data_IF_990309870490
#
_entry.id   IF_990309870490
#
_cell.length_a   1.000
_cell.length_b   1.000
_cell.length_c   1.000
_cell.angle_alpha   90.00
_cell.angle_beta   90.00
_cell.angle_gamma   90.00
#
_symmetry.space_group_name_H-M   'P 1'
#
loop_
_entity.id
_entity.type
_entity.pdbx_description
1 polymer ?
#
# COMPACT_ATOMS: atom_id res chain seq x y z
N UNK A 1 19.78 -14.33 -2.15
CA UNK A 1 18.74 -14.88 -1.58
C UNK A 1 17.70 -14.87 -2.28
N UNK A 2 16.95 -16.44 -2.75
CA UNK A 2 15.69 -16.37 -3.85
C UNK A 2 14.82 -15.42 -2.55
N UNK A 3 13.75 -15.29 -3.09
CA UNK A 3 12.49 -14.71 -2.28
C UNK A 3 12.13 -15.62 -0.94
N UNK A 4 11.78 -15.04 -0.12
CA UNK A 4 10.87 -15.88 0.51
C UNK A 4 9.30 -16.98 0.11
N UNK A 5 9.78 -18.48 -0.33
CA UNK A 5 8.57 -18.91 -1.06
C UNK A 5 7.22 -18.87 0.21
N UNK A 6 7.28 -18.27 1.14
CA UNK A 6 5.95 -18.23 2.32
C UNK A 6 5.42 -16.65 2.06
N UNK A 7 4.06 -17.35 1.80
CA UNK A 7 3.60 -16.08 2.29
C UNK A 7 2.46 -16.19 2.97
N UNK A 8 1.95 -15.20 3.74
CA UNK A 8 1.23 -14.99 4.77
C UNK A 8 -0.20 -14.04 3.99
N UNK A 9 -0.73 -13.92 3.98
CA UNK A 9 -2.50 -13.60 3.81
C UNK A 9 -3.07 -12.76 4.83
N UNK A 10 -2.95 -11.45 5.39
CA UNK A 10 -3.35 -10.88 6.40
C UNK A 10 -4.64 -9.91 5.85
N UNK A 11 -5.87 -10.30 5.68
CA UNK A 11 -7.02 -9.45 5.68
C UNK A 11 -7.20 -7.90 6.58
N UNK A 12 -7.47 -7.26 6.05
CA UNK A 12 -7.37 -6.17 7.16
C UNK A 12 -8.91 -4.88 6.36
N UNK A 13 -10.33 -5.30 6.79
CA UNK A 13 -11.61 -5.09 6.27
C UNK A 13 -11.71 -3.86 6.81
N UNK A 14 -10.53 -2.52 7.26
CA UNK A 14 -10.37 -1.27 7.65
C UNK A 14 -11.35 -0.53 6.39
N UNK A 15 -12.66 0.18 6.95
CA UNK A 15 -13.36 1.38 6.53
C UNK A 15 -13.96 2.52 7.05
N UNK A 16 -12.68 2.91 7.81
CA UNK A 16 -12.58 4.27 9.07
C UNK A 16 -11.97 5.37 8.07
N UNK A 17 -10.75 4.86 7.68
CA UNK A 17 -9.91 6.21 7.15
C UNK A 17 -10.33 6.66 5.88
N UNK A 18 -11.66 6.52 4.75
CA UNK A 18 -11.92 6.89 4.13
C UNK A 18 -13.23 7.24 3.90
N UNK A 19 -14.02 8.69 3.57
CA UNK A 19 -15.42 9.09 3.22
C UNK A 19 -16.27 8.01 2.90
N UNK A 20 -15.71 7.20 1.55
CA UNK A 20 -17.32 6.16 0.86
C UNK A 20 -16.83 5.04 1.31
N UNK A 21 -17.83 4.24 1.93
CA UNK A 21 -17.95 3.01 2.31
C UNK A 21 -17.60 2.09 1.15
N UNK A 22 -17.29 0.50 1.82
CA UNK A 22 -17.26 -0.71 1.34
C UNK A 22 -16.33 -1.02 0.91
N UNK A 23 -15.02 -0.29 1.05
CA UNK A 23 -13.67 -0.84 1.32
C UNK A 23 -13.33 -1.98 2.01
N UNK A 24 -13.72 -2.51 3.24
CA UNK A 24 -14.11 -3.41 4.06
C UNK A 24 -14.29 -4.46 3.34
N UNK A 25 -15.36 -4.46 2.15
CA UNK A 25 -15.28 -5.93 1.64
C UNK A 25 -14.14 -5.90 0.46
N UNK A 26 -13.10 -5.62 0.30
CA UNK A 26 -12.12 -5.96 -0.43
C UNK A 26 -10.94 -7.03 -0.09
N UNK A 27 -10.88 -7.30 0.98
CA UNK A 27 -10.31 -8.94 1.66
C UNK A 27 -10.82 -9.69 1.25
N UNK A 28 -12.16 -9.31 1.08
CA UNK A 28 -13.20 -10.66 0.43
C UNK A 28 -13.21 -10.93 -0.87
N UNK A 29 -13.49 -9.56 -1.94
CA UNK A 29 -13.03 -9.83 -3.08
C UNK A 29 -12.07 -10.19 -3.80
N UNK A 30 -10.81 -10.48 -3.09
CA UNK A 30 -9.38 -10.61 -3.14
C UNK A 30 -9.32 -12.11 -3.11
N UNK A 31 -9.88 -12.86 -2.19
CA UNK A 31 -10.50 -14.25 -1.92
C UNK A 31 -11.34 -14.61 -2.83
N UNK A 32 -12.25 -14.35 -3.09
CA UNK A 32 -13.05 -14.62 -4.19
C UNK A 32 -12.31 -14.41 -5.92
N UNK A 33 -11.75 -13.36 -5.83
CA UNK A 33 -10.72 -13.86 -7.01
C UNK A 33 -9.35 -14.54 -6.89
N UNK A 34 -9.84 -15.83 -6.03
CA UNK A 34 -8.83 -16.72 -5.99
C UNK A 34 -7.12 -16.69 -5.56
N UNK A 35 -6.86 -14.79 -5.38
CA UNK A 35 -5.19 -14.77 -5.01
C UNK A 35 -4.49 -15.61 -4.14
N UNK A 36 -4.64 -16.59 -3.10
CA UNK A 36 -4.39 -17.20 -1.87
C UNK A 36 -3.71 -18.72 -3.09
N UNK A 37 -4.60 -19.18 -4.05
CA UNK A 37 -4.98 -20.03 -4.56
C UNK A 37 -3.63 -20.22 -6.02
N UNK A 38 -4.01 -19.29 -6.84
CA UNK A 38 -3.50 -18.81 -8.03
C UNK A 38 -1.53 -18.22 -6.89
N UNK A 39 -1.08 -17.86 -6.36
CA UNK A 39 -0.41 -17.86 -6.01
C UNK A 39 0.28 -19.12 -5.04
N UNK A 40 -0.14 -20.32 -4.71
CA UNK A 40 -0.12 -21.75 -4.24
C UNK A 40 0.48 -22.02 -6.08
N UNK A 41 -0.71 -22.09 -7.00
CA UNK A 41 -0.28 -22.49 -8.31
C UNK A 41 1.17 -21.88 -8.71
N UNK A 42 1.81 -20.72 -8.64
CA UNK A 42 3.11 -19.97 -8.61
C UNK A 42 4.20 -20.84 -8.03
N UNK A 43 4.03 -21.97 -7.19
CA UNK A 43 4.71 -22.58 -5.94
C UNK A 43 5.31 -21.59 -5.19
N UNK A 44 4.33 -20.90 -3.94
CA UNK A 44 4.60 -20.81 -3.05
C UNK A 44 3.81 -21.01 -1.95
N UNK A 45 4.15 -21.55 -0.92
CA UNK A 45 3.18 -21.94 0.30
C UNK A 45 2.67 -20.55 0.55
N UNK A 46 1.52 -20.17 1.07
CA UNK A 46 0.05 -19.39 1.53
C UNK A 46 -0.20 -20.03 2.29
N UNK A 47 -0.09 -19.27 3.48
CA UNK A 47 -1.53 -18.95 4.69
C UNK A 47 -2.04 -18.23 5.08
N UNK A 48 -3.27 -18.47 4.46
CA UNK A 48 -4.37 -17.28 5.01
C UNK A 48 -4.67 -17.11 6.53
N UNK A 49 -4.13 -15.71 7.28
CA UNK A 49 -4.33 -15.61 8.16
C UNK A 49 -5.35 -15.51 8.94
N UNK A 50 -6.28 -15.01 7.93
CA UNK A 50 -7.70 -14.94 8.08
C UNK A 50 -7.83 -13.12 8.18
N UNK A 51 -8.87 -12.30 8.71
CA UNK A 51 -9.06 -11.07 9.11
C UNK A 51 -8.40 -10.86 10.41
N UNK A 52 -7.81 -9.45 10.52
CA UNK A 52 -8.06 -9.14 12.14
C UNK A 52 -8.62 -8.10 12.25
N UNK A 53 -9.24 -8.51 13.58
CA UNK A 53 -9.98 -7.93 14.34
C UNK A 53 -10.12 -6.08 14.56
N UNK A 54 -11.44 -5.52 13.38
CA UNK A 54 -11.81 -4.08 13.19
C UNK A 54 -13.05 -4.12 13.67
N UNK A 55 -13.32 -2.40 13.76
CA UNK A 55 -14.47 -2.21 14.90
C UNK A 55 -15.65 -1.95 12.99
N UNK A 56 -17.12 -2.06 13.56
CA UNK A 56 -17.92 -1.96 12.66
C UNK A 56 -18.00 -0.43 12.53
N UNK A 57 -18.25 0.27 11.67
CA UNK A 57 -18.00 1.86 11.35
C UNK A 57 -19.20 2.77 11.99
N UNK A 58 -20.30 1.97 11.88
CA UNK A 58 -21.87 2.41 12.50
C UNK A 58 -21.36 2.26 13.97
N UNK A 59 -20.49 1.30 14.41
CA UNK A 59 -20.46 1.27 15.99
C UNK A 59 -19.65 2.63 17.16
N UNK A 60 -18.76 3.45 15.99
CA UNK A 60 -18.11 4.18 16.32
C UNK A 60 -18.46 5.67 16.75
N UNK A 61 -18.07 6.07 17.27
CA UNK A 61 -17.91 7.92 17.22
C UNK A 61 -17.01 7.92 16.51
N UNK A 62 -17.06 9.41 15.32
CA UNK A 62 -15.75 9.52 14.17
C UNK A 62 -14.76 10.53 15.14
N UNK A 63 -15.22 10.51 16.70
CA UNK A 63 -14.16 11.82 17.41
C UNK A 63 -13.25 13.12 16.43
N UNK A 64 -12.31 12.93 16.97
CA UNK A 64 -11.80 14.43 15.96
C UNK A 64 -11.49 14.90 14.27
N UNK A 65 -12.69 16.09 14.19
CA UNK A 65 -12.91 15.88 12.71
C UNK A 65 -12.02 15.93 11.83
N UNK A 66 -10.90 16.46 11.83
CA UNK A 66 -9.40 16.49 11.47
C UNK A 66 -8.63 15.01 11.40
N UNK A 67 -8.85 14.18 12.03
CA UNK A 67 -8.43 12.90 11.72
C UNK A 67 -9.53 12.01 12.51
N UNK A 68 -10.72 11.66 11.50
CA UNK A 68 -11.79 10.76 11.97
C UNK A 68 -11.10 9.65 12.52
N UNK A 69 -11.79 8.96 13.23
CA UNK A 69 -11.58 7.71 13.66
C UNK A 69 -10.09 7.00 14.25
N UNK A 70 -9.28 7.80 14.27
CA UNK A 70 -7.85 8.37 14.53
C UNK A 70 -7.16 6.78 15.48
N UNK A 71 -8.24 6.79 16.65
CA UNK A 71 -7.59 5.91 17.85
C UNK A 71 -8.09 4.30 17.24
N UNK A 72 -9.15 4.50 16.17
CA UNK A 72 -9.38 2.73 16.17
C UNK A 72 -8.83 2.40 15.28
N UNK A 73 -8.38 3.44 14.30
CA UNK A 73 -7.24 2.91 13.18
C UNK A 73 -6.21 2.37 13.58
N UNK A 74 -5.63 3.53 14.50
CA UNK A 74 -4.04 3.11 15.10
C UNK A 74 -4.40 1.43 15.69
N UNK A 75 -5.68 1.61 16.21
CA UNK A 75 -5.53 0.44 17.22
C UNK A 75 -5.31 -1.04 16.09
N UNK A 76 -6.02 -0.70 14.93
CA UNK A 76 -5.82 -2.21 13.87
C UNK A 76 -4.35 -2.14 13.27
N UNK A 77 -3.74 -0.91 13.10
CA UNK A 77 -2.55 -0.79 12.17
C UNK A 77 -1.49 -1.26 13.32
N UNK A 78 -1.79 -1.10 14.66
CA UNK A 78 -1.01 -2.05 15.43
C UNK A 78 -1.30 -3.41 15.67
N UNK A 79 -2.23 -3.72 15.47
CA UNK A 79 -2.58 -5.18 15.23
C UNK A 79 -1.73 -5.81 14.03
N UNK A 80 -2.00 -5.04 12.32
CA UNK A 80 -1.00 -5.64 11.13
C UNK A 80 -0.11 -5.35 11.73
N UNK A 81 0.64 -4.26 12.36
CA UNK A 81 2.00 -4.26 12.72
C UNK A 81 2.72 -5.51 13.43
N UNK A 82 1.71 -5.96 14.60
CA UNK A 82 2.23 -7.03 15.09
C UNK A 82 2.13 -8.70 14.40
N UNK A 83 1.16 -8.13 13.15
CA UNK A 83 0.83 -10.12 12.32
C UNK A 83 1.99 -9.66 11.00
N UNK A 84 2.04 -8.83 11.01
CA UNK A 84 2.96 -8.55 9.55
C UNK A 84 4.56 -8.61 10.06
N UNK A 85 5.16 -8.17 11.51
CA UNK A 85 6.23 -8.54 11.76
C UNK A 85 6.71 -9.90 12.24
N UNK A 86 5.38 -10.32 12.49
CA UNK A 86 5.56 -11.81 13.25
C UNK A 86 5.84 -12.92 11.68
N UNK A 87 5.13 -12.45 10.54
CA UNK A 87 4.82 -13.37 9.19
C UNK A 87 6.84 -12.99 8.77
N UNK A 88 7.16 -11.56 8.80
CA UNK A 88 9.09 -11.42 8.42
C UNK A 88 9.90 -12.18 8.96
N UNK A 89 9.38 -12.20 10.79
CA UNK A 89 10.36 -13.14 11.31
C UNK A 89 10.27 -14.57 11.22
N UNK A 90 9.31 -14.83 10.62
CA UNK A 90 8.99 -16.59 10.26
C UNK A 90 9.68 -16.83 9.08
N UNK A 91 10.32 -15.73 8.73
CA UNK A 91 10.60 -15.78 7.04
C UNK A 91 9.33 -15.70 5.72
N UNK A 92 7.95 -14.92 5.92
CA UNK A 92 7.09 -15.19 4.59
C UNK A 92 6.95 -13.87 4.57
N UNK A 93 6.56 -13.42 3.39
CA UNK A 93 6.33 -12.00 2.42
C UNK A 93 4.94 -11.97 2.88
N UNK A 94 4.82 -10.95 4.26
CA UNK A 94 3.37 -10.50 3.83
C UNK A 94 2.64 -9.92 2.72
N UNK A 95 1.69 -10.26 2.75
CA UNK A 95 0.28 -9.67 1.95
C UNK A 95 -0.92 -9.37 2.35
N UNK A 96 -0.83 -8.03 2.81
CA UNK A 96 -2.18 -7.42 3.14
C UNK A 96 -3.16 -7.02 2.23
N UNK A 97 -4.13 -7.01 2.77
CA UNK A 97 -5.35 -7.13 1.83
C UNK A 97 -6.11 -5.90 2.39
N UNK A 98 -5.78 -4.57 1.80
CA UNK A 98 -6.89 -3.58 3.16
C UNK A 98 -8.17 -3.36 2.58
N UNK A 99 -8.46 -3.09 3.24
CA UNK A 99 -9.72 -1.93 3.24
C UNK A 99 -8.93 -0.17 2.63
N UNK A 100 -9.28 0.65 3.33
CA UNK A 100 -8.68 1.86 3.51
C UNK A 100 -7.36 2.11 3.53
N UNK A 101 -6.35 2.65 2.56
CA UNK A 101 -4.96 2.67 2.88
C UNK A 101 -4.14 3.32 4.04
N UNK A 102 -4.70 3.62 5.05
CA UNK A 102 -3.99 3.96 6.60
C UNK A 102 -3.49 2.86 6.95
N UNK A 103 -3.93 1.71 6.08
CA UNK A 103 -3.61 0.13 6.99
C UNK A 103 -1.94 0.33 6.59
N UNK A 104 -1.53 1.12 5.38
CA UNK A 104 0.49 1.19 5.57
C UNK A 104 0.83 1.58 6.81
N UNK A 105 0.57 2.25 7.55
CA UNK A 105 1.21 2.76 8.44
C UNK A 105 1.15 1.57 9.50
N UNK A 106 0.96 0.22 9.36
CA UNK A 106 1.24 -0.75 10.45
C UNK A 106 1.95 -1.67 9.51
N UNK A 107 2.01 -2.14 7.90
CA UNK A 107 2.22 -3.47 7.81
C UNK A 107 4.04 -2.82 7.05
N UNK A 108 4.17 -1.05 6.84
CA UNK A 108 5.30 -0.90 6.01
C UNK A 108 5.99 -0.40 7.73
N UNK A 109 5.77 0.25 8.61
CA UNK A 109 6.47 -0.01 10.04
C UNK A 109 6.81 -1.22 10.36
N UNK A 110 6.51 -2.74 10.37
CA UNK A 110 6.27 -3.82 10.73
C UNK A 110 7.65 -3.62 9.71
N UNK A 111 7.34 -4.14 8.00
CA UNK A 111 8.57 -3.99 7.47
C UNK A 111 9.60 -3.24 7.36
N UNK A 112 9.94 -1.98 7.95
CA UNK A 112 11.19 -1.26 8.42
C UNK A 112 11.40 -1.63 9.88
N UNK A 113 10.86 -1.93 10.74
CA UNK A 113 11.42 -2.84 11.90
C UNK A 113 12.43 -4.33 11.26
N UNK A 114 11.61 -4.96 10.14
CA UNK A 114 12.05 -5.88 10.21
C UNK A 114 13.82 -5.74 9.69
N UNK A 115 13.69 -4.65 8.45
CA UNK A 115 14.31 -4.17 7.59
C UNK A 115 15.69 -3.91 8.57
N UNK A 116 15.68 -2.85 9.67
CA UNK A 116 16.57 -2.45 10.63
C UNK A 116 17.02 -3.70 11.32
N UNK A 117 16.15 -4.73 11.89
CA UNK A 117 17.08 -6.26 12.54
C UNK A 117 17.76 -6.38 11.66
N UNK A 118 17.51 -6.39 10.31
CA UNK A 118 18.87 -7.39 9.55
C UNK A 118 19.71 -6.52 8.69
N UNK A 119 19.92 -5.30 9.56
CA UNK A 119 21.00 -4.40 9.05
C UNK A 119 20.73 -3.85 7.63
N UNK A 120 19.45 -4.11 7.12
CA UNK A 120 19.30 -3.60 5.45
C UNK A 120 18.67 -2.11 5.64
N UNK A 121 18.76 -1.03 5.02
CA UNK A 121 17.58 -0.13 4.44
C UNK A 121 16.56 -1.00 3.88
N UNK A 122 15.19 0.17 4.13
CA UNK A 122 13.93 -0.66 3.29
C UNK A 122 13.99 0.97 2.61
N UNK A 123 13.63 0.46 1.01
CA UNK A 123 12.75 1.22 0.23
C UNK A 123 11.19 0.81 0.16
N UNK A 124 10.74 2.07 0.12
CA UNK A 124 9.27 2.59 -0.02
C UNK A 124 8.92 2.49 -1.34
N UNK A 125 8.10 1.59 -2.13
CA UNK A 125 7.18 2.40 -3.15
C UNK A 125 6.15 2.17 -2.96
N UNK A 126 5.28 3.55 -3.36
CA UNK A 126 4.45 3.94 -2.86
C UNK A 126 3.37 3.59 -4.39
N UNK A 127 2.31 3.23 -4.80
CA UNK A 127 2.11 3.26 -6.31
C UNK A 127 0.20 3.39 -5.67
N UNK A 128 -0.20 4.56 -5.97
CA UNK A 128 -1.43 5.82 -5.93
C UNK A 128 -1.69 6.62 -6.71
N UNK A 129 -2.96 7.01 -6.94
CA UNK A 129 -3.51 8.25 -7.50
C UNK A 129 -3.34 9.29 -6.69
N UNK A 130 -2.84 9.55 -5.49
CA UNK A 130 -2.59 10.21 -4.14
C UNK A 130 -1.58 9.90 -3.17
N UNK A 131 -0.94 11.23 -2.74
CA UNK A 131 0.67 10.91 -1.96
C UNK A 131 -0.16 10.46 -0.67
N UNK A 132 -1.29 11.03 0.01
CA UNK A 132 -1.52 10.34 1.63
C UNK A 132 -0.37 10.79 2.45
N UNK A 133 -0.05 12.24 2.00
CA UNK A 133 0.43 12.93 2.97
C UNK A 133 0.15 13.94 3.56
N UNK A 134 -0.52 13.82 3.79
CA UNK A 134 -1.66 15.34 4.38
C UNK A 134 -1.42 15.03 5.82
N UNK A 135 -1.25 16.13 6.91
CA UNK A 135 -1.50 15.83 8.44
C UNK A 135 -2.93 16.16 8.74
N UNK A 136 -3.08 16.56 10.02
CA UNK A 136 -4.59 16.82 10.75
C UNK A 136 -4.09 18.26 10.16
N UNK A 137 -3.27 18.88 10.14
CA UNK A 137 -3.52 20.49 10.11
C UNK A 137 -3.74 20.50 8.26
N UNK A 138 -3.14 19.59 7.54
CA UNK A 138 -3.53 20.06 6.07
C UNK A 138 -4.95 19.17 5.04
N UNK A 139 -5.06 18.21 6.31
CA UNK A 139 -6.50 17.44 5.44
C UNK A 139 -7.13 18.96 5.69
N UNK A 140 -8.21 18.77 4.26
CA UNK A 140 -9.46 19.48 3.74
C UNK A 140 -10.67 18.33 4.74
N UNK A 141 -10.68 16.86 4.69
CA UNK A 141 -11.54 16.21 4.89
C UNK A 141 -11.67 15.33 6.09
N UNK A 142 -10.24 15.72 6.76
CA UNK A 142 -9.95 14.47 7.86
C UNK A 142 -9.95 13.16 8.00
N UNK A 143 -9.70 12.31 6.67
CA UNK A 143 -10.06 11.13 6.33
C UNK A 143 -8.47 10.73 6.75
N UNK A 144 -8.28 9.55 7.42
CA UNK A 144 -7.15 9.32 8.01
C UNK A 144 -5.86 8.27 6.73
N UNK A 145 -6.86 7.81 5.61
CA UNK A 145 -6.47 6.90 4.96
C UNK A 145 -5.71 8.12 3.83
N UNK A 146 -6.22 9.34 4.04
CA UNK A 146 -4.75 10.14 3.30
C UNK A 146 -3.47 10.64 3.98
N UNK A 147 -3.25 10.22 4.89
CA UNK A 147 -2.33 10.74 6.22
C UNK A 147 -1.19 9.54 6.52
N UNK A 148 -1.46 8.19 5.70
CA UNK A 148 -0.27 7.00 6.71
C UNK A 148 1.14 7.77 6.30
N UNK A 149 1.14 8.10 4.54
CA UNK A 149 2.59 8.21 4.40
C UNK A 149 3.35 9.52 5.12
N UNK A 150 2.24 10.55 5.65
CA UNK A 150 2.83 11.73 6.38
C UNK A 150 3.60 10.98 7.77
N UNK A 151 3.03 10.41 8.10
CA UNK A 151 2.87 9.38 9.73
C UNK A 151 4.08 8.25 9.75
N UNK A 152 4.60 7.73 8.46
CA UNK A 152 5.62 7.11 8.48
C UNK A 152 6.71 7.68 8.01
N UNK A 153 6.79 9.50 7.55
CA UNK A 153 7.85 9.74 7.61
C UNK A 153 7.86 11.13 8.40
N UNK A 154 7.09 11.37 9.43
CA UNK A 154 7.35 11.72 10.64
C UNK A 154 6.14 11.77 11.99
N UNK A 155 6.20 12.57 12.42
CA UNK A 155 5.52 12.46 13.72
C UNK A 155 3.93 12.20 13.67
N UNK A 156 3.37 12.82 12.59
CA UNK A 156 1.91 13.38 12.76
C UNK A 156 1.32 12.42 11.05
N UNK A 157 0.06 11.75 11.72
CA UNK A 157 -0.54 11.54 13.03
C UNK A 157 -0.01 10.93 14.27
N UNK A 158 0.90 11.63 15.61
CA UNK A 158 1.04 10.93 16.31
C UNK A 158 0.95 9.16 16.52
N UNK A 159 -0.76 9.09 16.58
CA UNK A 159 -1.56 7.63 16.78
C UNK A 159 -0.78 6.96 15.50
N UNK A 160 -0.53 7.18 14.39
CA UNK A 160 0.33 6.31 13.84
C UNK A 160 1.47 6.53 13.46
N UNK A 161 1.79 7.63 13.65
CA UNK A 161 3.67 7.71 13.68
C UNK A 161 4.69 6.74 14.92
N UNK A 162 3.82 6.75 15.77
CA UNK A 162 4.20 5.73 17.39
C UNK A 162 3.95 4.52 16.55
N UNK A 163 3.57 3.77 15.82
CA UNK A 163 3.23 2.76 15.53
C UNK A 163 4.92 1.76 14.94
N UNK A 164 5.43 0.48 15.74
CA UNK A 164 6.89 0.61 15.36
C UNK A 164 8.03 1.49 16.28
N UNK A 165 7.61 2.20 17.41
CA UNK A 165 8.34 2.92 18.14
C UNK A 165 9.72 4.01 17.31
N UNK A 166 9.89 3.84 16.33
CA UNK A 166 10.82 4.64 15.52
C UNK A 166 9.73 5.52 14.66
N UNK A 167 10.61 6.93 14.83
CA UNK A 167 10.01 8.19 13.87
C UNK A 167 11.68 8.68 13.45
N UNK A 168 11.22 8.97 11.76
CA UNK A 168 11.05 8.25 11.09
C UNK A 168 10.33 6.71 10.86
N UNK A 169 9.74 6.09 10.23
CA UNK A 169 9.74 4.88 10.04
C UNK A 169 10.34 4.21 9.12
N UNK A 170 10.21 5.39 8.14
CA UNK A 170 11.35 5.22 6.59
C UNK A 170 11.79 6.40 6.39
N UNK A 171 12.38 6.61 6.12
CA UNK A 171 13.73 8.21 4.97
C UNK A 171 13.24 8.59 3.73
N UNK A 172 13.01 9.86 3.83
CA UNK A 172 12.23 10.24 2.61
C UNK A 172 12.93 10.32 1.38
N UNK A 173 14.19 10.19 1.64
CA UNK A 173 15.02 9.40 0.82
C UNK A 173 15.39 8.06 -0.45
N UNK A 174 14.55 7.72 0.71
CA UNK A 174 13.98 5.99 0.51
C UNK A 174 12.54 5.93 0.08
N UNK A 175 11.81 6.32 -0.06
CA UNK A 175 10.25 6.70 -0.80
C UNK A 175 10.30 7.26 -2.44
N UNK A 176 9.62 6.33 -3.39
CA UNK A 176 9.36 6.99 -4.50
C UNK A 176 7.75 6.59 -4.30
N UNK A 177 6.84 8.10 -4.66
CA UNK A 177 5.79 8.16 -5.34
C UNK A 177 5.72 7.59 -6.28
N UNK A 178 4.61 6.49 -7.02
CA UNK A 178 4.34 6.88 -8.40
C UNK A 178 3.12 6.53 -8.86
N UNK A 179 2.55 7.52 -10.20
CA UNK A 179 1.23 6.99 -10.56
C UNK A 179 0.53 8.99 -10.16
N UNK A 180 1.09 9.78 -9.20
CA UNK A 180 0.54 11.05 -8.67
C UNK A 180 0.06 11.63 -9.62
N UNK A 181 -1.83 11.59 -9.40
CA UNK A 181 -1.98 13.03 -9.93
C UNK A 181 -3.12 13.48 -9.28
N UNK A 182 -3.15 13.32 -8.58
CA UNK A 182 -4.25 14.11 -6.99
C UNK A 182 -3.83 14.29 -5.80
N UNK A 183 -3.27 15.69 -5.90
CA UNK A 183 -3.29 16.40 -4.68
C UNK A 183 -3.47 17.49 -4.24
N UNK A 184 -3.85 17.94 -3.06
CA UNK A 184 -4.12 19.21 -2.94
C UNK A 184 -3.31 20.26 -2.94
N UNK A 185 -3.65 21.60 -2.86
CA UNK A 185 -2.63 22.60 -2.46
C UNK A 185 -1.52 22.72 -1.20
N UNK A 186 -1.96 21.99 -0.40
CA UNK A 186 -0.93 22.01 1.02
C UNK A 186 -0.15 21.04 0.88
N UNK A 187 -0.80 19.91 0.19
CA UNK A 187 -0.18 18.28 0.22
C UNK A 187 0.99 18.50 -1.00
N UNK A 188 0.94 18.81 -1.94
CA UNK A 188 1.63 19.55 -3.32
C UNK A 188 2.90 20.38 -2.12
N UNK A 189 3.12 21.51 -1.81
CA UNK A 189 4.08 21.86 -1.19
C UNK A 189 5.07 20.84 -0.13
N UNK A 190 4.01 19.83 0.79
CA UNK A 190 4.46 18.99 1.61
C UNK A 190 5.19 18.17 1.10
N UNK A 191 4.56 17.35 -0.32
CA UNK A 191 5.42 16.46 -1.37
C UNK A 191 6.81 16.88 -1.62
N UNK A 192 6.80 18.18 -1.95
CA UNK A 192 8.18 18.88 -2.81
C UNK A 192 9.04 18.86 -1.94
N UNK A 193 8.55 19.41 -0.37
CA UNK A 193 9.74 19.74 0.86
C UNK A 193 10.12 18.23 1.46
N UNK A 194 9.55 17.49 1.20
CA UNK A 194 10.12 16.15 1.81
C UNK A 194 10.99 15.57 1.44
N UNK A 195 11.60 15.78 0.40
CA UNK A 195 12.58 14.56 -0.19
C UNK A 195 12.61 13.29 -0.71
N UNK A 196 10.87 12.90 -0.81
CA UNK A 196 10.47 11.62 -1.07
C UNK A 196 11.24 12.34 -2.92
N UNK A 197 11.03 10.42 -3.61
CA UNK A 197 10.89 10.42 -4.97
C UNK A 197 9.50 10.88 -5.58
N UNK A 198 8.91 11.98 -6.23
CA UNK A 198 7.72 11.66 -7.06
C UNK A 198 7.96 11.59 -8.71
N UNK A 199 7.00 10.31 -9.07
CA UNK A 199 6.56 10.18 -10.18
C UNK A 199 5.26 10.32 -10.46
N UNK A 200 4.74 11.34 -11.20
CA UNK A 200 3.38 11.71 -11.78
C UNK A 200 3.11 10.94 -12.63
N UNK A 201 2.10 11.30 -13.09
CA UNK A 201 1.37 10.07 -14.54
C UNK A 201 2.10 11.13 -15.87
N UNK A 202 2.03 12.66 -15.63
CA UNK A 202 2.63 13.22 -16.22
C UNK A 202 4.22 12.53 -17.00
N UNK A 203 5.10 12.13 -16.01
CA UNK A 203 6.28 11.80 -16.06
C UNK A 203 6.46 10.34 -16.26
N UNK A 204 4.92 9.56 -16.56
CA UNK A 204 4.87 8.54 -17.39
C UNK A 204 4.51 8.56 -18.49
N UNK A 205 3.81 9.38 -18.70
CA UNK A 205 3.27 9.70 -19.99
C UNK A 205 4.46 10.53 -21.10
N UNK A 206 5.76 10.91 -20.62
CA UNK A 206 6.80 11.61 -21.14
C UNK A 206 7.79 10.71 -21.49
N UNK A 207 7.96 9.92 -20.65
CA UNK A 207 9.51 9.15 -20.02
C UNK A 207 8.99 7.01 -20.36
N UNK A 208 7.80 6.71 -20.08
CA UNK A 208 7.30 5.69 -20.28
C UNK A 208 7.54 5.19 -19.06
N UNK A 209 6.29 4.10 -18.63
CA UNK A 209 6.74 3.89 -17.61
C UNK A 209 7.75 2.79 -16.65
N UNK A 210 8.26 1.78 -17.71
CA UNK A 210 9.64 1.32 -17.58
C UNK A 210 10.67 1.53 -16.90
N UNK A 211 10.84 3.08 -17.83
CA UNK A 211 11.84 4.03 -17.48
C UNK A 211 12.24 4.84 -16.01
N UNK A 212 10.80 5.40 -15.80
CA UNK A 212 10.08 5.43 -14.38
C UNK A 212 10.50 4.50 -13.27
N UNK A 213 9.89 3.42 -13.53
CA UNK A 213 9.59 2.38 -12.29
C UNK A 213 11.51 1.92 -12.38
N UNK A 214 12.02 1.25 -13.09
CA UNK A 214 13.33 1.58 -12.99
C UNK A 214 14.51 2.55 -12.31
N UNK A 215 13.73 3.69 -12.41
CA UNK A 215 14.35 4.96 -11.69
C UNK A 215 13.91 5.26 -10.51
N UNK A 216 12.60 4.92 -9.67
CA UNK A 216 12.07 4.59 -8.82
C UNK A 216 13.22 3.85 -7.85
N UNK A 217 12.94 2.33 -8.54
CA UNK A 217 13.33 1.15 -7.74
C UNK A 217 14.66 1.22 -7.27
N UNK A 218 15.50 2.14 -8.28
CA UNK A 218 16.98 2.29 -8.00
C UNK A 218 17.28 3.19 -7.19
N UNK A 219 16.50 4.36 -7.07
CA UNK A 219 16.89 5.45 -6.07
C UNK A 219 16.39 4.95 -4.57
N UNK A 220 15.23 4.49 -4.45
CA UNK A 220 15.18 3.69 -2.86
C UNK A 220 15.98 2.56 -2.80
N UNK A 221 16.25 1.98 -4.04
CA UNK A 221 17.37 0.77 -4.07
C UNK A 221 18.97 0.41 -3.52
N UNK A 222 18.96 1.94 -3.40
CA UNK A 222 20.61 1.93 -3.05
C UNK A 222 21.11 1.17 -2.22
N UNK A 223 21.98 0.20 -2.14
CA UNK A 223 22.77 -0.75 -1.11
C UNK A 223 21.44 -1.70 -0.80
N UNK A 224 21.09 -2.91 -1.41
CA UNK A 224 20.74 -4.23 -1.05
C UNK A 224 19.29 -3.74 0.19
N UNK A 225 18.48 -2.81 -0.55
CA UNK A 225 17.89 -2.78 0.27
C UNK A 225 16.42 -3.10 -0.15
N UNK A 226 15.73 -3.75 1.53
CA UNK A 226 14.58 -4.48 0.96
C UNK A 226 13.53 -3.71 0.37
N UNK A 227 12.51 -4.36 0.01
CA UNK A 227 11.52 -3.26 -0.79
C UNK A 227 10.12 -3.87 -0.18
N UNK A 228 9.41 -2.72 0.21
CA UNK A 228 7.50 -2.86 0.54
C UNK A 228 7.15 -1.95 -0.61
N UNK A 229 5.81 -2.42 -1.19
CA UNK A 229 5.08 -2.19 -2.25
C UNK A 229 3.74 -2.17 -1.32
N UNK A 230 3.89 -0.40 -1.38
CA UNK A 230 2.62 -0.16 -0.89
C UNK A 230 1.23 0.21 -2.57
N UNK A 231 0.39 -0.60 -2.69
CA UNK A 231 -0.25 -0.37 -4.06
C UNK A 231 -1.45 -0.39 -3.84
N UNK A 232 -1.93 0.93 -3.81
CA UNK A 232 -3.69 1.69 -3.76
C UNK A 232 -3.90 1.08 -5.70
N UNK A 233 -5.26 0.85 -5.85
CA UNK A 233 -5.76 0.23 -6.61
C UNK A 233 -6.53 1.15 -7.50
N UNK A 234 -6.49 2.30 -6.98
CA UNK A 234 -7.12 3.34 -7.48
C UNK A 234 -5.67 4.39 -8.27
N UNK A 235 -4.43 3.80 -8.51
CA UNK A 235 -3.51 4.29 -9.20
C UNK A 235 -4.20 3.72 -10.42
N UNK A 236 -4.88 2.81 -10.83
CA UNK A 236 -5.01 2.33 -12.18
C UNK A 236 -6.19 3.54 -12.53
N UNK A 237 -6.49 3.39 -13.98
CA UNK A 237 -7.64 4.13 -14.53
C UNK A 237 -9.12 3.56 -14.70
N UNK A 238 -9.80 4.57 -13.48
CA UNK A 238 -11.05 4.05 -13.74
C UNK A 238 -11.84 3.28 -14.98
N UNK A 239 -11.10 3.34 -15.81
CA UNK A 239 -11.92 2.51 -16.90
C UNK A 239 -11.59 1.10 -16.65
N UNK A 240 -10.57 0.69 -15.98
CA UNK A 240 -10.50 -0.40 -15.57
C UNK A 240 -10.42 -1.08 -14.34
N UNK A 241 -10.17 -0.23 -13.52
CA UNK A 241 -10.42 -0.58 -11.98
C UNK A 241 -11.20 0.29 -11.24
N UNK A 242 -12.94 0.37 -12.02
CA UNK A 242 -14.14 0.80 -11.15
C UNK A 242 -13.82 1.39 -9.92
N UNK A 243 -13.69 0.06 -9.56
CA UNK A 243 -13.73 -0.92 -7.76
C UNK A 243 -13.48 -0.11 -6.61
N UNK A 244 -12.97 1.38 -6.75
CA UNK A 244 -12.30 1.77 -5.51
C UNK A 244 -12.72 2.87 -5.13
N UNK A 245 -12.29 3.47 -3.93
CA UNK A 245 -13.15 4.72 -3.16
C UNK A 245 -12.75 5.77 -3.86
N UNK A 246 -11.44 6.33 -3.98
CA UNK A 246 -11.25 7.24 -4.71
C UNK A 246 -10.75 7.77 -6.23
N UNK A 247 -11.73 7.29 -7.08
CA UNK A 247 -11.01 7.23 -8.65
C UNK A 247 -11.13 8.37 -9.02
N UNK A 248 -9.61 8.23 -9.61
CA UNK A 248 -9.28 9.75 -10.56
C UNK A 248 -8.79 8.99 -11.89
N UNK A 249 -9.59 9.79 -12.86
CA UNK A 249 -9.07 9.59 -14.22
C UNK A 249 -7.77 10.08 -14.48
N UNK A 250 -7.25 9.56 -15.72
CA UNK A 250 -5.92 9.28 -16.22
C UNK A 250 -5.03 8.18 -15.36
N UNK A 251 -5.59 7.53 -15.14
CA UNK A 251 -4.60 6.24 -14.17
C UNK A 251 -3.68 5.52 -15.07
N UNK A 252 -3.07 4.56 -14.72
CA UNK A 252 -2.02 3.44 -15.09
C UNK A 252 -3.29 2.25 -15.78
N UNK A 253 -2.99 1.99 -17.16
CA UNK A 253 -3.23 1.42 -17.70
C UNK A 253 -3.12 -0.21 -17.24
N UNK A 254 -3.74 -1.15 -17.12
CA UNK A 254 -3.44 -2.79 -17.35
C UNK A 254 -2.30 -3.02 -17.40
N UNK A 255 -1.72 -2.83 -18.71
CA UNK A 255 -0.18 -3.50 -19.21
C UNK A 255 0.77 -2.31 -17.98
N UNK A 256 0.58 -1.07 -18.03
CA UNK A 256 1.52 -0.66 -17.03
C UNK A 256 1.70 -1.32 -15.60
N UNK A 257 0.05 -1.31 -15.10
CA UNK A 257 0.28 -1.78 -13.69
C UNK A 257 1.34 -3.09 -13.69
N UNK A 258 1.04 -4.17 -14.47
CA UNK A 258 1.66 -5.33 -15.12
C UNK A 258 3.17 -5.26 -14.83
N UNK A 259 3.60 -4.17 -15.90
CA UNK A 259 4.91 -4.38 -16.13
C UNK A 259 5.81 -3.83 -14.83
N UNK A 260 5.28 -2.53 -14.17
CA UNK A 260 5.71 -1.98 -12.56
C UNK A 260 5.92 -2.97 -11.88
N UNK A 261 4.86 -4.38 -11.90
CA UNK A 261 5.08 -4.92 -10.76
C UNK A 261 5.98 -6.83 -10.95
N UNK A 262 6.22 -6.57 -12.65
CA UNK A 262 7.05 -7.29 -13.31
C UNK A 262 8.35 -6.94 -12.87
N UNK A 263 8.57 -5.64 -12.81
CA UNK A 263 9.98 -5.11 -12.49
C UNK A 263 10.13 -4.76 -10.92
N UNK A 264 9.30 -4.96 -10.27
CA UNK A 264 9.41 -4.66 -9.00
C UNK A 264 9.91 -6.65 -8.44
N UNK A 265 9.22 -7.47 -9.12
CA UNK A 265 9.60 -8.77 -9.30
C UNK A 265 10.87 -9.30 -9.41
N UNK A 266 11.59 -8.65 -10.26
CA UNK A 266 12.88 -8.76 -11.35
C UNK A 266 13.85 -8.49 -10.20
N UNK A 267 13.54 -7.45 -9.32
CA UNK A 267 14.39 -7.14 -8.52
C UNK A 267 14.94 -7.80 -7.32
N UNK A 268 14.10 -9.03 -7.32
CA UNK A 268 14.17 -9.91 -6.28
C UNK A 268 14.29 -9.60 -4.48
N UNK A 269 13.63 -8.10 -4.58
CA UNK A 269 13.73 -7.43 -3.13
C UNK A 269 12.90 -7.01 -2.35
N UNK A 270 11.31 -7.44 -2.88
CA UNK A 270 10.41 -7.22 -1.96
C UNK A 270 10.23 -8.00 -1.17
N UNK A 271 9.94 -7.83 -0.01
CA UNK A 271 9.29 -8.33 1.43
C UNK A 271 8.09 -8.27 2.03
N UNK A 272 7.27 -7.20 1.36
CA UNK A 272 6.04 -7.04 1.47
C UNK A 272 5.50 -5.89 1.22
N UNK A 273 3.89 -6.96 0.39
CA UNK A 273 3.23 -5.76 -0.48
C UNK A 273 1.92 -5.37 0.16
N UNK A 274 1.31 -4.23 -0.24
CA UNK A 274 0.36 -4.19 0.48
C UNK A 274 -1.17 -3.92 -1.33
N UNK A 275 -2.25 -4.24 -0.73
CA UNK A 275 -3.48 -4.32 -1.84
C UNK A 275 -4.01 -3.68 -1.15
N UNK A 276 -4.88 -2.25 -1.42
CA UNK A 276 -6.01 -1.41 -0.49
C UNK A 276 -6.33 -0.78 -1.56
N UNK A 277 -8.12 -0.48 -1.24
CA UNK A 277 -8.96 0.16 -1.85
C UNK A 277 -9.67 -0.46 -2.67
N UNK A 278 -9.71 -1.47 -2.74
CA UNK A 278 -10.82 -2.10 -3.62
C UNK A 278 -11.83 -2.42 -2.43
N UNK A 279 -12.92 -1.84 -3.72
CA UNK A 279 -14.27 -1.23 -3.06
C UNK A 279 -15.19 -1.99 -4.06
N UNK A 280 -15.47 -3.85 -3.63
CA UNK A 280 -16.77 -4.32 -4.30
C UNK A 280 -17.98 -3.46 -4.25
N UNK A 281 -18.27 -2.38 -3.93
CA UNK A 281 -19.89 -2.01 -4.08
C UNK A 281 -20.13 -0.45 -4.97
N UNK A 282 -18.45 -0.77 -5.84
CA UNK A 282 -18.10 0.16 -7.29
C UNK A 282 -17.80 -0.36 -8.30
N UNK A 283 -17.58 -1.73 -8.03
CA UNK A 283 -16.76 -2.34 -8.99
C UNK A 283 -17.55 -3.33 -10.24
N UNK A 284 -17.29 -3.66 -11.21
CA UNK A 284 -17.94 -4.30 -11.70
C UNK A 284 -17.78 -5.99 -12.21
N UNK A 285 -18.46 -6.56 -11.52
CA UNK A 285 -18.16 -8.37 -11.69
C UNK A 285 -16.77 -8.46 -10.87
N UNK A 286 -16.70 -7.85 -10.14
CA UNK A 286 -15.13 -8.09 -8.88
C UNK A 286 -13.80 -7.90 -9.94
N UNK A 287 -13.91 -7.13 -11.47
CA UNK A 287 -13.03 -6.88 -12.23
C UNK A 287 -11.69 -6.01 -11.50
N UNK A 288 -12.30 -4.88 -10.77
CA UNK A 288 -10.77 -4.51 -9.82
C UNK A 288 -9.88 -5.58 -8.85
N UNK A 289 -11.01 -6.63 -7.99
CA UNK A 289 -10.09 -7.31 -7.67
C UNK A 289 -9.60 -8.39 -8.66
N UNK A 290 -10.00 -8.78 -9.47
CA UNK A 290 -9.39 -9.26 -10.26
C UNK A 290 -7.72 -8.95 -10.94
N UNK A 291 -8.11 -7.48 -11.35
CA UNK A 291 -6.77 -7.07 -11.48
C UNK A 291 -5.82 -6.98 -10.23
N UNK A 292 -6.27 -6.76 -9.23
CA UNK A 292 -5.06 -6.87 -8.25
C UNK A 292 -4.69 -7.82 -7.99
N UNK A 293 -5.43 -9.22 -7.80
CA UNK A 293 -4.69 -10.13 -7.55
C UNK A 293 -3.87 -10.66 -9.19
N UNK A 294 -3.76 -9.81 -10.22
CA UNK A 294 -2.88 -10.40 -11.40
C UNK A 294 -1.70 -9.55 -11.06
N UNK A 295 -2.20 -8.27 -10.78
CA UNK A 295 -0.66 -7.26 -10.24
C UNK A 295 0.31 -8.13 -9.29
N UNK A 296 -0.38 -8.61 -8.31
CA UNK A 296 0.27 -9.67 -7.41
C UNK A 296 1.05 -10.69 -8.09
N UNK A 297 0.19 -11.19 -8.24
CA UNK A 297 1.46 -12.40 -9.60
C UNK A 297 2.06 -12.16 -10.25
N UNK A 298 1.99 -10.82 -10.81
CA UNK A 298 3.24 -10.41 -11.31
C UNK A 298 4.18 -10.05 -10.30
N UNK A 299 4.14 -9.25 -9.81
CA UNK A 299 4.90 -8.92 -8.26
C UNK A 299 5.62 -10.51 -7.41
N UNK A 300 4.91 -11.31 -7.59
CA UNK A 300 5.69 -12.82 -7.14
C UNK A 300 6.29 -13.56 -8.59
N UNK A 301 6.45 -12.96 -9.75
CA UNK A 301 7.48 -13.63 -10.95
C UNK A 301 6.50 -14.66 -12.10
N UNK A 302 5.39 -14.01 -11.32
CA UNK A 302 4.45 -14.98 -12.79
C UNK A 302 4.90 -13.90 -14.23
N UNK A 303 5.14 -15.28 -15.00
CA UNK A 303 6.20 -14.44 -16.34
C UNK A 303 4.81 -14.97 -17.90
N UNK A 304 5.15 -14.52 -19.03
CA UNK A 304 4.53 -14.88 -20.10
C UNK A 304 5.44 -16.56 -20.17
N UNK A 305 6.68 -16.00 -20.55
CA UNK A 305 7.67 -16.94 -20.83
C UNK A 305 8.37 -17.07 -19.77
#
# INVERSE_FOLDING_TARGET
MAPPRKIDLIGIPLDLGAGRRGVDMGPSALRIAQLGGRLAALGYTVNDRGDLRHPVRETRPTGNARKKYIRDIARVCRQLYRASDAALESGSTPVVLGGDHSVAAGSVAAAAAAARRRRRPLGLLWVDAHADMNTPSTSTSGNVHGMPLAALLGPEPAELASIGEVIPAVRPDRVALLGIRSLDAQEKTRVRDSGVHLFTMSDIDRLGLSTITQRALSLIGRGRADLHVSFDLDVCDPAIAPGVGTPVRGGLSYREAHMLMELVADTGRMRALDLVEVNPMLDTHNATAELAVEFALSAFGQRIL
#
